data_IF_453313759736
#
_entry.id   IF_453313759736
#
_cell.length_a   1.000
_cell.length_b   1.000
_cell.length_c   1.000
_cell.angle_alpha   90.00
_cell.angle_beta   90.00
_cell.angle_gamma   90.00
#
_symmetry.space_group_name_H-M   'P 1'
#
loop_
_entity.id
_entity.type
_entity.pdbx_description
1 polymer ?
#
# COMPACT_ATOMS: atom_id res chain seq x y z
N UNK A 1 -17.62 28.82 10.65
CA UNK A 1 -17.05 27.89 11.24
C UNK A 1 -17.46 26.88 11.79
N UNK A 2 -17.95 25.99 10.69
CA UNK A 2 -18.96 24.53 11.00
C UNK A 2 -18.63 23.67 9.64
N UNK A 3 -18.29 24.53 8.42
CA UNK A 3 -17.79 23.50 7.92
C UNK A 3 -16.79 22.23 7.52
N UNK A 4 -15.87 22.69 8.53
CA UNK A 4 -14.30 22.29 8.89
C UNK A 4 -15.19 20.37 9.72
N UNK A 5 -16.00 21.08 10.55
CA UNK A 5 -16.21 19.59 11.99
C UNK A 5 -17.23 18.44 10.83
N UNK A 6 -17.82 18.66 9.71
CA UNK A 6 -19.11 17.64 9.34
C UNK A 6 -17.90 16.87 7.72
N UNK A 7 -16.33 17.65 7.84
CA UNK A 7 -15.59 16.34 7.07
C UNK A 7 -14.54 15.34 7.56
N UNK A 8 -14.68 15.94 8.98
CA UNK A 8 -14.21 14.87 9.75
C UNK A 8 -15.20 14.13 10.23
N UNK A 9 -16.37 13.65 10.64
CA UNK A 9 -17.76 13.01 10.52
C UNK A 9 -17.46 11.61 9.58
N UNK A 10 -17.42 13.04 8.11
CA UNK A 10 -18.20 11.57 7.50
C UNK A 10 -17.49 10.59 6.82
N UNK A 11 -16.05 10.37 7.33
CA UNK A 11 -15.00 9.88 6.71
C UNK A 11 -14.89 8.49 7.76
N UNK A 12 -15.24 9.05 8.99
CA UNK A 12 -15.05 7.58 10.26
C UNK A 12 -15.50 6.14 9.92
N UNK A 13 -16.14 5.74 9.58
CA UNK A 13 -17.11 4.55 9.09
C UNK A 13 -16.19 3.87 7.94
N UNK A 14 -15.43 4.63 6.44
CA UNK A 14 -14.39 4.56 5.67
C UNK A 14 -13.13 3.99 6.53
N UNK A 15 -12.73 4.78 7.26
CA UNK A 15 -10.87 4.78 7.90
C UNK A 15 -11.29 3.40 8.57
N UNK A 16 -12.13 3.24 9.93
CA UNK A 16 -12.11 2.13 10.21
C UNK A 16 -12.64 0.55 9.71
N UNK A 17 -13.18 0.79 8.37
CA UNK A 17 -13.18 -0.14 7.63
C UNK A 17 -12.11 -0.35 6.79
N UNK A 18 -11.21 0.30 6.06
CA UNK A 18 -9.98 0.62 5.46
C UNK A 18 -8.65 -0.02 6.72
N UNK A 19 -8.67 0.34 7.84
CA UNK A 19 -8.15 -0.02 8.91
C UNK A 19 -8.03 -1.55 9.19
N UNK A 20 -9.48 -2.07 9.58
CA UNK A 20 -9.82 -3.55 9.42
C UNK A 20 -9.72 -3.84 8.44
N UNK A 21 -9.57 -3.85 7.36
CA UNK A 21 -9.04 -4.36 5.95
C UNK A 21 -7.12 -4.59 5.73
N UNK A 22 -6.62 -3.79 6.14
CA UNK A 22 -5.41 -3.59 6.53
C UNK A 22 -4.85 -4.48 7.87
N UNK A 23 -5.44 -4.42 9.25
CA UNK A 23 -5.57 -5.37 10.13
C UNK A 23 -5.45 -6.87 9.70
N UNK A 24 -6.37 -7.41 9.20
CA UNK A 24 -7.00 -8.35 8.06
C UNK A 24 -5.80 -8.65 7.06
N UNK A 25 -5.12 -7.93 6.06
CA UNK A 25 -4.10 -8.05 5.89
C UNK A 25 -2.42 -8.18 6.55
N UNK A 26 -2.39 -7.70 7.32
CA UNK A 26 -1.28 -7.88 8.20
C UNK A 26 -0.98 -9.17 9.02
N UNK A 27 -2.29 -9.47 9.69
CA UNK A 27 -2.58 -10.84 10.01
C UNK A 27 -2.77 -11.94 9.08
N UNK A 28 -2.60 -12.13 7.58
CA UNK A 28 -2.71 -13.04 6.71
C UNK A 28 -1.00 -12.96 6.32
N UNK A 29 -0.44 -11.51 6.26
CA UNK A 29 0.79 -11.85 6.36
C UNK A 29 2.01 -12.59 7.37
N UNK A 30 1.32 -12.50 8.42
CA UNK A 30 1.67 -13.33 9.43
C UNK A 30 1.73 -14.89 9.67
N UNK A 31 0.60 -15.08 9.20
CA UNK A 31 0.15 -16.34 9.07
C UNK A 31 1.13 -16.94 8.19
N UNK A 32 1.19 -16.29 6.63
CA UNK A 32 2.12 -16.70 5.33
C UNK A 32 3.61 -16.74 6.01
N UNK A 33 4.38 -16.24 6.48
CA UNK A 33 5.38 -16.10 7.30
C UNK A 33 5.62 -17.39 7.95
N UNK A 34 4.44 -17.55 9.41
CA UNK A 34 4.65 -18.26 10.03
C UNK A 34 4.95 -20.19 9.55
N UNK A 35 3.56 -20.37 8.60
CA UNK A 35 3.37 -21.36 7.34
C UNK A 35 4.96 -21.54 6.59
N UNK A 36 5.25 -20.58 5.77
CA UNK A 36 6.83 -20.78 5.40
C UNK A 36 7.44 -21.07 5.82
N UNK A 37 7.90 -20.17 7.23
CA UNK A 37 9.15 -20.30 7.96
C UNK A 37 8.98 -21.75 8.91
N UNK A 38 7.66 -22.46 9.13
CA UNK A 38 7.73 -23.77 9.29
C UNK A 38 7.87 -24.96 8.40
N UNK A 39 7.43 -24.64 7.06
CA UNK A 39 7.61 -25.06 5.86
C UNK A 39 9.07 -25.36 5.09
N UNK A 40 10.07 -24.40 5.49
CA UNK A 40 11.67 -24.57 5.15
C UNK A 40 12.28 -25.19 6.43
N UNK A 41 11.72 -25.26 7.24
CA UNK A 41 12.25 -25.69 8.74
C UNK A 41 12.46 -27.26 8.85
N UNK A 42 10.31 -27.64 8.61
CA UNK A 42 10.01 -29.42 8.96
C UNK A 42 10.18 -29.76 7.17
N UNK A 43 10.60 -29.26 5.86
CA UNK A 43 10.57 -29.53 4.58
C UNK A 43 11.23 -28.81 3.98
N UNK A 44 12.61 -28.80 3.95
CA UNK A 44 13.18 -27.78 3.40
C UNK A 44 13.38 -28.07 1.76
N UNK A 45 13.67 -29.33 1.22
CA UNK A 45 14.31 -29.81 0.22
C UNK A 45 12.96 -29.66 -0.87
N UNK A 46 11.61 -29.92 0.13
CA UNK A 46 10.17 -29.67 -0.58
C UNK A 46 9.92 -28.01 -1.23
N UNK A 47 9.84 -27.40 -0.28
CA UNK A 47 9.74 -25.76 0.25
C UNK A 47 11.17 -25.82 -1.23
N UNK A 48 12.51 -26.08 -1.37
CA UNK A 48 13.18 -25.41 -2.19
C UNK A 48 12.58 -25.54 -3.49
N UNK A 49 12.21 -26.78 -3.56
CA UNK A 49 11.52 -27.51 -5.19
C UNK A 49 10.35 -26.65 -5.61
N UNK A 50 9.20 -26.47 -4.34
CA UNK A 50 8.41 -25.50 -4.65
C UNK A 50 8.40 -24.38 -5.23
N UNK A 51 9.64 -23.88 -4.38
CA UNK A 51 10.10 -22.06 -4.91
C UNK A 51 10.72 -21.89 -6.01
N UNK A 52 11.57 -23.25 -6.70
CA UNK A 52 12.26 -23.24 -7.79
C UNK A 52 11.15 -23.50 -9.01
N UNK A 53 10.19 -24.58 -8.95
CA UNK A 53 9.34 -24.60 -9.91
C UNK A 53 7.80 -23.20 -10.01
N UNK A 54 8.06 -22.60 -8.88
CA UNK A 54 7.17 -21.47 -8.92
C UNK A 54 7.72 -20.05 -9.75
N UNK A 55 9.34 -20.07 -9.49
CA UNK A 55 10.21 -19.18 -10.16
C UNK A 55 10.02 -19.17 -11.62
N UNK A 56 9.96 -20.64 -11.97
CA UNK A 56 10.05 -21.40 -13.45
C UNK A 56 8.85 -20.56 -13.95
N UNK A 57 7.77 -20.94 -13.67
CA UNK A 57 6.24 -20.17 -13.67
C UNK A 57 6.45 -18.73 -13.89
N UNK A 58 7.12 -18.17 -12.86
CA UNK A 58 6.78 -16.68 -12.83
C UNK A 58 7.45 -16.48 -13.89
N UNK A 59 8.82 -16.86 -14.27
CA UNK A 59 9.76 -16.60 -15.66
C UNK A 59 8.87 -16.76 -17.06
N UNK A 60 7.97 -17.16 -17.18
CA UNK A 60 7.21 -17.80 -18.52
C UNK A 60 5.97 -17.23 -18.41
N UNK A 61 5.52 -16.24 -17.52
CA UNK A 61 4.49 -15.81 -16.89
C UNK A 61 3.47 -15.15 -18.51
N UNK A 62 4.58 -14.57 -19.34
CA UNK A 62 3.96 -13.70 -20.11
C UNK A 62 3.86 -14.76 -21.43
N UNK A 63 4.39 -15.45 -21.21
CA UNK A 63 4.04 -16.44 -22.67
C UNK A 63 3.02 -17.37 -22.30
N UNK A 64 2.71 -17.88 -20.74
CA UNK A 64 1.24 -18.31 -20.64
C UNK A 64 0.20 -17.23 -20.90
N UNK A 65 0.21 -16.08 -20.21
CA UNK A 65 -1.16 -15.35 -20.75
C UNK A 65 -1.12 -15.02 -22.25
N UNK A 66 -0.22 -15.23 -23.35
CA UNK A 66 -0.29 -14.89 -24.63
C UNK A 66 -0.74 -16.50 -24.84
N UNK A 67 -0.64 -17.78 -24.09
CA UNK A 67 -1.08 -18.55 -24.56
C UNK A 67 -2.52 -18.93 -23.93
N UNK A 68 -3.27 -18.08 -22.98
CA UNK A 68 -4.55 -18.23 -22.28
C UNK A 68 -5.32 -17.00 -23.56
N UNK A 69 -4.82 -16.09 -24.23
CA UNK A 69 -5.43 -15.30 -25.17
C UNK A 69 -5.84 -15.88 -25.74
N UNK A 70 -5.45 -16.82 -26.69
CA UNK A 70 -5.94 -17.78 -27.71
C UNK A 70 -6.75 -18.79 -27.12
N UNK A 71 -8.11 -17.96 -27.57
CA UNK A 71 -9.12 -18.55 -27.08
C UNK A 71 -9.54 -20.35 -27.71
N UNK A 72 -8.95 -20.75 -28.65
CA UNK A 72 -9.23 -21.71 -29.19
C UNK A 72 -8.23 -23.43 -28.77
N UNK A 73 -7.25 -22.73 -27.73
CA UNK A 73 -6.21 -23.68 -27.34
C UNK A 73 -5.50 -23.76 -25.75
N UNK A 74 -6.61 -23.17 -24.90
CA UNK A 74 -6.41 -23.24 -23.55
C UNK A 74 -6.62 -24.69 -22.91
N UNK A 75 -5.07 -25.40 -23.32
CA UNK A 75 -5.37 -26.68 -22.76
C UNK A 75 -5.85 -26.52 -21.44
N UNK A 76 -6.77 -27.27 -20.74
CA UNK A 76 -7.15 -27.42 -19.71
C UNK A 76 -6.53 -28.30 -18.29
N UNK A 77 -5.71 -28.86 -18.68
CA UNK A 77 -4.35 -28.95 -17.64
C UNK A 77 -4.04 -28.25 -17.44
N UNK A 78 -3.06 -27.39 -18.14
CA UNK A 78 -2.49 -25.74 -18.34
C UNK A 78 -2.98 -25.23 -17.25
N UNK A 79 -4.69 -25.02 -17.21
CA UNK A 79 -5.28 -24.27 -16.37
C UNK A 79 -5.68 -24.60 -14.82
N UNK A 80 -5.65 -26.18 -14.56
CA UNK A 80 -6.01 -26.44 -13.61
C UNK A 80 -4.75 -26.82 -12.84
N UNK A 81 -3.31 -27.21 -13.81
CA UNK A 81 -2.05 -27.20 -12.66
C UNK A 81 -2.26 -25.73 -12.19
N UNK A 82 -1.91 -24.44 -13.07
CA UNK A 82 -1.76 -23.19 -12.26
C UNK A 82 -2.91 -22.99 -11.08
N UNK A 83 -4.15 -23.90 -11.13
CA UNK A 83 -4.55 -23.45 -10.14
C UNK A 83 -4.31 -24.20 -8.86
N UNK A 84 -3.92 -25.74 -9.07
CA UNK A 84 -3.76 -25.91 -8.07
C UNK A 84 -2.60 -25.97 -7.52
N UNK A 85 -1.48 -25.10 -8.21
CA UNK A 85 0.03 -24.78 -8.18
C UNK A 85 -0.35 -23.36 -6.72
N UNK A 86 -1.53 -22.53 -7.06
CA UNK A 86 -1.87 -21.26 -6.49
C UNK A 86 -1.99 -21.45 -5.28
N UNK A 87 -3.44 -22.76 -4.72
CA UNK A 87 -3.47 -23.50 -3.75
C UNK A 87 -2.54 -24.24 -2.67
N UNK A 88 -1.24 -24.96 -3.27
CA UNK A 88 -0.05 -25.20 -2.71
C UNK A 88 0.54 -23.87 -2.12
N UNK A 89 0.44 -22.67 -2.98
CA UNK A 89 1.36 -21.54 -2.41
C UNK A 89 0.67 -20.83 -1.33
N UNK A 90 -1.04 -20.70 -1.04
CA UNK A 90 -1.20 -20.26 0.01
C UNK A 90 -1.28 -21.24 1.01
N UNK A 91 -0.71 -22.78 1.06
CA UNK A 91 -0.84 -24.08 2.48
C UNK A 91 1.02 -23.76 2.37
N UNK A 92 1.59 -23.64 2.08
CA UNK A 92 2.61 -23.18 2.11
C UNK A 92 3.43 -22.07 2.44
N UNK A 93 2.21 -20.54 2.25
CA UNK A 93 2.16 -19.25 2.58
C UNK A 93 3.62 -18.94 1.40
N UNK A 94 3.34 -19.03 0.29
CA UNK A 94 4.03 -18.68 -0.58
C UNK A 94 3.87 -17.43 -1.39
N UNK A 95 2.05 -17.35 -1.24
CA UNK A 95 2.05 -16.43 -1.54
C UNK A 95 1.79 -14.85 -0.96
N UNK A 96 1.94 -14.07 -1.68
CA UNK A 96 2.18 -12.34 -0.65
C UNK A 96 0.63 -11.97 -0.86
N UNK A 97 0.00 -12.06 0.32
CA UNK A 97 -0.97 -11.20 0.75
C UNK A 97 -1.66 -9.94 0.58
N UNK A 98 -0.62 -8.94 0.45
CA UNK A 98 -0.53 -7.30 -0.40
C UNK A 98 -0.82 -7.90 -1.95
N UNK A 99 -0.49 -8.52 -2.32
CA UNK A 99 -0.78 -8.77 -4.18
C UNK A 99 -1.69 -9.51 -4.38
N UNK A 100 -2.95 -9.86 -3.50
CA UNK A 100 -4.10 -10.73 -3.42
C UNK A 100 -5.42 -9.97 -3.72
N UNK A 101 -6.20 -10.23 -5.15
CA UNK A 101 -6.97 -9.46 -5.51
C UNK A 101 -8.22 -10.53 -4.93
N UNK A 102 -9.18 -9.72 -4.49
CA UNK A 102 -10.61 -10.24 -4.08
C UNK A 102 -12.00 -10.13 -4.67
N UNK A 103 -11.77 -8.80 -5.27
CA UNK A 103 -13.13 -8.89 -5.97
C UNK A 103 -12.78 -8.58 -7.61
N UNK A 104 -13.60 -8.88 -8.19
CA UNK A 104 -13.54 -8.94 -10.04
C UNK A 104 -14.50 -7.84 -10.53
N UNK A 105 -14.97 -6.59 -9.62
CA UNK A 105 -16.28 -5.69 -9.73
C UNK A 105 -14.92 -4.90 -10.90
N UNK A 106 -16.15 -4.01 -11.42
CA UNK A 106 -15.48 -2.98 -12.05
C UNK A 106 -14.77 -1.81 -10.83
N UNK A 107 -14.15 -1.01 -11.24
CA UNK A 107 -13.54 0.34 -10.50
C UNK A 107 -14.90 1.43 -10.25
N UNK A 108 -14.77 1.67 -8.71
CA UNK A 108 -15.67 3.19 -8.83
C UNK A 108 -14.56 4.44 -9.51
N UNK A 109 -14.91 5.23 -10.21
CA UNK A 109 -14.78 6.12 -10.79
C UNK A 109 -13.82 7.12 -10.25
N UNK A 110 -12.57 7.29 -10.36
CA UNK A 110 -11.76 8.49 -9.85
C UNK A 110 -11.26 8.02 -8.94
N UNK A 111 -11.13 6.60 -8.50
CA UNK A 111 -10.77 6.14 -7.59
C UNK A 111 -9.30 6.56 -6.73
N UNK A 112 -8.15 5.84 -7.27
CA UNK A 112 -7.09 6.91 -6.99
C UNK A 112 -7.10 8.39 -6.78
N UNK A 113 -7.78 9.42 -7.06
CA UNK A 113 -7.88 10.90 -7.10
C UNK A 113 -8.68 10.65 -5.31
N UNK A 114 -10.01 9.94 -5.46
CA UNK A 114 -10.76 10.35 -4.23
C UNK A 114 -10.11 9.19 -2.94
N UNK A 115 -9.10 8.30 -3.33
CA UNK A 115 -8.12 7.71 -2.26
C UNK A 115 -6.98 8.98 -1.91
N UNK A 116 -6.57 9.67 -2.94
CA UNK A 116 -5.84 10.74 -2.83
C UNK A 116 -6.28 11.83 -1.66
N UNK A 117 -7.46 11.92 -2.13
CA UNK A 117 -8.10 13.10 -1.00
C UNK A 117 -8.90 12.59 0.29
N UNK A 118 -8.96 11.36 0.13
CA UNK A 118 -9.00 10.60 1.74
C UNK A 118 -7.59 10.98 2.74
N UNK A 119 -6.36 10.42 1.85
CA UNK A 119 -5.52 10.50 2.97
C UNK A 119 -5.05 11.55 3.52
N UNK A 120 -4.85 12.83 2.52
CA UNK A 120 -4.73 14.25 3.17
C UNK A 120 -5.59 14.58 3.83
N UNK A 121 -6.82 14.23 3.82
CA UNK A 121 -7.88 14.49 4.97
C UNK A 121 -7.91 13.72 6.38
N UNK A 122 -7.12 12.63 6.42
CA UNK A 122 -6.56 12.03 7.64
C UNK A 122 -5.22 11.96 8.26
N UNK A 123 -4.27 12.66 7.17
CA UNK A 123 -2.93 13.19 7.63
C UNK A 123 -3.24 14.14 8.94
N UNK A 124 -3.70 15.10 9.40
CA UNK A 124 -4.09 15.44 10.55
C UNK A 124 -4.17 15.04 11.96
N UNK A 125 -4.97 13.64 11.74
CA UNK A 125 -4.85 13.05 12.75
C UNK A 125 -3.48 12.03 13.55
N UNK A 126 -2.84 12.37 12.51
CA UNK A 126 -1.01 11.56 12.79
C UNK A 126 -0.46 12.72 13.13
N UNK A 127 0.84 12.10 14.10
CA UNK A 127 2.19 12.91 14.23
C UNK A 127 3.10 12.38 13.86
N UNK A 128 4.01 12.46 13.17
CA UNK A 128 5.33 11.95 13.27
C UNK A 128 6.00 11.78 14.62
N UNK A 129 6.37 10.82 15.32
CA UNK A 129 7.22 10.39 16.31
C UNK A 129 8.46 9.85 15.62
N UNK A 130 9.55 10.70 16.06
CA UNK A 130 11.29 10.81 16.44
C UNK A 130 11.80 8.89 16.48
N UNK A 131 10.93 9.23 17.31
CA UNK A 131 11.58 8.11 18.65
C UNK A 131 11.19 6.60 17.87
N UNK A 132 9.59 6.47 17.45
CA UNK A 132 9.62 5.59 16.85
C UNK A 132 9.48 5.43 15.37
N UNK A 133 10.21 6.22 15.01
CA UNK A 133 9.72 6.46 13.34
C UNK A 133 9.30 6.12 12.87
N UNK A 134 7.76 7.02 13.37
CA UNK A 134 6.32 6.06 12.47
C UNK A 134 5.66 7.44 12.54
N UNK A 135 4.20 7.26 12.27
CA UNK A 135 3.11 8.12 12.66
C UNK A 135 2.22 7.61 13.39
N UNK A 136 2.32 8.33 14.86
CA UNK A 136 1.29 7.97 15.81
C UNK A 136 -0.07 9.05 16.11
N UNK A 137 -1.18 8.04 16.69
CA UNK A 137 -2.32 9.05 16.90
C UNK A 137 -2.52 10.73 17.67
N UNK A 138 -2.65 11.18 17.60
CA UNK A 138 -2.69 13.04 18.08
C UNK A 138 -3.35 12.31 19.47
N UNK A 139 -4.77 11.70 19.19
CA UNK A 139 -6.31 11.54 20.27
C UNK A 139 -5.88 10.07 20.75
N UNK A 140 -6.12 9.80 22.06
CA UNK A 140 -5.71 9.12 22.68
C UNK A 140 -7.17 7.92 23.04
N UNK A 141 -8.73 8.70 22.37
CA UNK A 141 -9.53 8.17 22.88
C UNK A 141 -9.62 6.88 21.77
N UNK A 142 -9.22 6.71 20.45
CA UNK A 142 -9.22 5.17 19.35
C UNK A 142 -8.07 6.00 18.65
N UNK A 143 -7.46 4.83 18.83
CA UNK A 143 -6.03 5.27 17.75
C UNK A 143 -6.16 4.13 16.82
N UNK A 144 -6.38 4.46 15.49
CA UNK A 144 -6.45 3.63 14.20
C UNK A 144 -4.91 3.76 14.19
N UNK A 145 -4.00 3.05 14.01
CA UNK A 145 -3.19 3.12 13.65
C UNK A 145 -2.83 3.50 11.78
N UNK A 146 -1.42 3.79 12.18
CA UNK A 146 -2.08 4.66 10.55
C UNK A 146 -1.80 3.49 9.51
N UNK A 147 -0.36 2.48 9.84
CA UNK A 147 -0.28 1.09 9.02
C UNK A 147 -1.05 0.77 8.28
N UNK A 148 -2.28 0.01 9.36
CA UNK A 148 -3.09 -0.66 8.50
C UNK A 148 -3.87 0.47 7.75
N UNK A 149 -4.15 1.73 8.06
CA UNK A 149 -4.86 2.23 6.83
C UNK A 149 -4.65 2.48 5.56
N UNK A 150 -2.96 3.11 5.74
CA UNK A 150 -2.17 2.70 4.56
C UNK A 150 -2.29 1.42 3.86
N UNK A 151 -1.95 0.38 4.39
CA UNK A 151 -2.18 -1.31 3.67
C UNK A 151 -3.87 -1.10 3.02
N UNK A 152 -4.63 -0.58 4.17
CA UNK A 152 -6.20 -0.72 3.40
C UNK A 152 -6.81 -0.30 2.57
N UNK A 153 -5.63 1.19 2.30
CA UNK A 153 -5.85 2.23 0.92
C UNK A 153 -5.45 1.40 -0.52
N UNK A 154 -4.03 1.07 -0.02
CA UNK A 154 -3.48 0.10 -0.81
C UNK A 154 -3.99 -1.35 -1.26
N UNK A 155 -4.55 -2.16 -0.33
CA UNK A 155 -5.52 -2.96 -0.94
C UNK A 155 -6.46 -3.01 -1.78
N UNK A 156 -6.97 -1.75 -1.33
CA UNK A 156 -8.66 -1.29 -2.19
C UNK A 156 -8.10 -0.85 -3.44
N UNK A 157 -6.85 -0.30 -3.33
CA UNK A 157 -6.33 0.25 -5.25
C UNK A 157 -6.25 -1.39 -5.85
N UNK A 158 -5.23 -2.24 -5.05
CA UNK A 158 -5.14 -3.21 -5.59
C UNK A 158 -5.54 -4.66 -6.17
N UNK A 159 -7.00 -4.12 -6.25
CA UNK A 159 -8.69 -4.73 -6.48
C UNK A 159 -8.78 -4.16 -8.24
N UNK A 160 -7.78 -3.20 -8.30
CA UNK A 160 -8.29 -3.09 -9.91
C UNK A 160 -7.08 -2.74 -10.56
N UNK A 161 -6.67 -2.17 -12.06
CA UNK A 161 -5.93 -2.09 -12.85
C UNK A 161 -5.00 -0.99 -11.59
N UNK A 162 -3.45 -1.39 -12.38
CA UNK A 162 -2.52 -0.83 -11.21
C UNK A 162 -2.21 0.74 -11.64
N UNK A 163 -2.67 1.12 -12.69
CA UNK A 163 -3.31 2.82 -12.61
C UNK A 163 -3.73 3.45 -11.71
N UNK A 164 -4.88 2.82 -11.13
CA UNK A 164 -5.23 3.59 -10.20
C UNK A 164 -4.13 3.65 -8.65
N UNK A 165 -3.16 2.74 -8.59
CA UNK A 165 -2.04 3.06 -7.39
C UNK A 165 -1.36 3.74 -7.86
N UNK A 166 -0.97 3.79 -9.31
CA UNK A 166 0.34 4.79 -9.92
C UNK A 166 -0.52 6.29 -9.67
N UNK A 167 -1.97 6.78 -10.37
CA UNK A 167 -2.37 7.70 -10.19
C UNK A 167 -2.72 8.20 -8.81
N UNK A 168 -2.94 7.04 -7.42
CA UNK A 168 -2.62 7.69 -6.43
C UNK A 168 -1.31 8.63 -5.90
N UNK A 169 -0.24 7.50 -5.93
CA UNK A 169 0.62 7.69 -6.04
C UNK A 169 1.18 9.19 -6.53
N UNK A 170 0.85 9.37 -7.73
CA UNK A 170 1.36 10.63 -8.61
C UNK A 170 0.60 12.05 -7.49
N UNK A 171 -0.37 12.05 -7.13
CA UNK A 171 -1.09 13.05 -6.32
C UNK A 171 -0.25 13.12 -5.11
N UNK A 172 -0.34 12.12 -4.34
CA UNK A 172 0.50 12.26 -3.08
C UNK A 172 1.57 12.82 -3.36
N UNK A 173 2.70 12.43 -4.34
CA UNK A 173 3.85 12.35 -4.47
C UNK A 173 3.80 14.42 -4.98
N UNK A 174 2.88 15.27 -5.51
CA UNK A 174 2.50 16.31 -5.59
C UNK A 174 2.27 17.09 -4.98
N UNK A 175 1.40 16.38 -4.18
CA UNK A 175 0.97 16.93 -2.68
C UNK A 175 2.38 17.53 -2.26
N UNK A 176 2.63 16.31 -1.67
CA UNK A 176 4.51 16.25 -1.14
C UNK A 176 5.40 17.44 -1.45
N UNK A 177 5.72 17.43 -2.84
CA UNK A 177 6.25 19.03 -3.59
C UNK A 177 5.41 20.14 -3.25
N UNK A 178 4.48 19.82 -3.36
CA UNK A 178 3.68 21.50 -3.51
C UNK A 178 3.47 22.21 -2.05
N UNK A 179 3.74 20.98 -0.86
CA UNK A 179 3.65 21.66 -0.22
C UNK A 179 5.09 21.36 0.97
N UNK A 180 6.24 20.92 0.24
CA UNK A 180 7.84 21.55 0.49
C UNK A 180 8.05 22.95 0.05
N UNK A 181 7.93 23.09 -1.57
CA UNK A 181 7.87 24.35 -2.24
C UNK A 181 7.25 25.71 -1.58
N UNK A 182 6.01 25.44 -0.64
CA UNK A 182 5.39 26.26 0.04
C UNK A 182 5.87 26.37 1.62
N UNK A 183 6.57 25.70 2.00
CA UNK A 183 7.23 25.33 3.51
C UNK A 183 8.18 26.14 3.22
N UNK A 184 9.32 25.71 2.73
CA UNK A 184 10.79 25.92 1.68
C UNK A 184 10.96 27.04 1.14
N UNK A 185 10.30 27.64 0.41
CA UNK A 185 10.03 28.52 -0.26
C UNK A 185 9.67 30.31 -0.71
N UNK A 186 8.60 29.76 0.93
CA UNK A 186 8.30 31.14 0.71
C UNK A 186 8.82 31.89 2.35
N UNK A 187 9.34 33.34 2.28
CA UNK A 187 9.53 34.01 3.39
C UNK A 187 8.60 34.43 4.21
N UNK A 188 7.57 34.47 4.31
CA UNK A 188 6.48 34.71 4.71
C UNK A 188 6.69 34.20 6.33
N UNK A 189 6.76 34.63 7.17
CA UNK A 189 7.15 34.24 8.87
C UNK A 189 5.45 33.32 9.33
N UNK A 190 5.64 32.44 10.00
CA UNK A 190 4.74 32.18 10.87
C UNK A 190 3.80 32.07 11.16
N UNK A 191 2.87 31.81 10.10
CA UNK A 191 1.11 32.30 10.35
C UNK A 191 1.04 31.64 11.58
N UNK A 192 0.98 32.53 13.11
CA UNK A 192 0.60 32.24 14.47
C UNK A 192 -0.73 31.12 14.29
N UNK A 193 -0.91 29.81 14.27
CA UNK A 193 -2.17 29.01 14.25
C UNK A 193 -2.37 27.79 13.18
N UNK A 194 -1.62 27.84 12.18
CA UNK A 194 -1.33 26.41 11.38
C UNK A 194 0.27 25.85 11.82
N UNK A 195 -0.31 24.09 11.91
CA UNK A 195 0.61 23.06 12.28
C UNK A 195 1.87 23.60 10.88
N UNK A 196 3.29 22.83 12.12
CA UNK A 196 4.31 23.32 11.30
C UNK A 196 4.48 23.03 10.11
N UNK A 197 4.83 23.84 8.99
CA UNK A 197 4.85 23.18 7.57
C UNK A 197 5.67 22.28 7.34
N UNK A 198 7.39 22.16 8.53
CA UNK A 198 7.96 21.36 7.90
C UNK A 198 7.74 19.72 8.50
N UNK A 199 7.00 19.73 9.45
CA UNK A 199 5.73 18.63 10.05
C UNK A 199 5.01 17.98 8.85
N UNK A 200 4.27 18.95 8.51
CA UNK A 200 3.48 18.14 7.50
C UNK A 200 4.06 17.36 5.89
N UNK A 201 5.09 18.39 5.69
CA UNK A 201 5.96 17.79 4.73
C UNK A 201 6.15 16.61 5.09
N UNK A 202 6.89 16.29 6.24
CA UNK A 202 7.97 15.14 6.43
C UNK A 202 6.67 14.09 7.02
N UNK A 203 5.90 14.55 7.43
CA UNK A 203 4.36 13.31 7.66
C UNK A 203 3.80 12.83 6.17
N UNK A 204 3.56 13.54 5.68
CA UNK A 204 3.23 13.54 4.05
C UNK A 204 3.83 13.00 3.09
N UNK A 205 5.53 13.02 3.45
CA UNK A 205 6.25 12.07 2.77
C UNK A 205 6.88 10.72 3.25
N UNK A 206 6.71 10.60 4.62
CA UNK A 206 6.66 9.21 4.87
C UNK A 206 5.55 8.44 5.12
N UNK A 207 4.06 8.85 4.93
CA UNK A 207 3.13 8.31 4.36
C UNK A 207 2.92 7.46 3.39
N UNK A 208 3.46 8.18 2.37
CA UNK A 208 3.72 7.92 0.85
C UNK A 208 5.15 6.81 0.80
N UNK A 209 5.88 6.74 1.57
CA UNK A 209 7.00 6.47 1.53
C UNK A 209 6.86 4.82 1.92
N UNK A 210 6.34 5.14 3.17
CA UNK A 210 5.08 3.72 3.62
C UNK A 210 4.48 2.80 2.77
N UNK A 211 3.74 3.93 1.50
CA UNK A 211 2.56 3.11 0.96
C UNK A 211 3.32 2.56 -0.18
N UNK A 212 4.73 3.19 -0.87
CA UNK A 212 4.88 2.64 -1.92
C UNK A 212 5.94 1.06 -1.46
N UNK A 213 6.52 1.08 -0.27
CA UNK A 213 7.08 0.46 0.36
C UNK A 213 6.15 -1.29 1.23
N UNK A 214 4.94 -0.63 1.13
CA UNK A 214 3.61 -2.13 1.63
C UNK A 214 3.63 -2.56 0.12
N UNK A 215 3.07 -1.29 -0.64
CA UNK A 215 2.95 -2.00 -2.23
C UNK A 215 3.24 -2.13 -3.17
N UNK A 216 4.45 -2.37 -2.55
CA UNK A 216 5.75 -2.88 -3.77
C UNK A 216 5.42 -2.04 -5.26
N UNK A 217 5.57 -0.88 -5.02
CA UNK A 217 5.47 0.69 -6.27
C UNK A 217 6.79 0.45 -6.60
N UNK A 218 6.94 0.31 -7.86
CA UNK A 218 8.68 0.45 -8.82
C UNK A 218 9.52 1.74 -7.60
N UNK A 219 10.45 1.67 -7.66
CA UNK A 219 11.63 2.57 -7.22
C UNK A 219 11.45 3.76 -7.73
N UNK A 220 11.40 3.63 -9.61
CA UNK A 220 11.27 4.73 -10.45
C UNK A 220 10.15 5.61 -10.31
N UNK A 221 8.94 4.96 -9.79
CA UNK A 221 7.95 6.13 -9.64
C UNK A 221 7.38 6.85 -8.42
N UNK A 222 8.26 5.81 -7.35
CA UNK A 222 8.27 6.44 -6.02
C UNK A 222 9.28 7.67 -6.27
N UNK A 223 10.31 7.25 -6.92
CA UNK A 223 11.05 8.34 -6.57
C UNK A 223 11.43 9.41 -7.77
N UNK A 224 10.53 9.42 -8.33
CA UNK A 224 9.82 10.51 -9.25
C UNK A 224 8.66 11.58 -8.92
N UNK A 225 7.96 10.76 -7.35
CA UNK A 225 7.61 11.53 -6.69
C UNK A 225 7.67 11.94 -5.12
N UNK A 226 9.09 11.52 -4.75
CA UNK A 226 9.89 12.11 -3.44
C UNK A 226 11.22 12.42 -3.95
N UNK A 227 11.15 13.67 -3.34
CA UNK A 227 12.49 14.44 -3.25
C UNK A 227 13.38 13.85 -2.76
N UNK A 228 14.89 13.55 -3.22
CA UNK A 228 15.59 12.79 -2.24
C UNK A 228 16.37 13.50 -1.06
N UNK A 229 16.15 14.60 -0.72
CA UNK A 229 16.63 15.26 0.38
C UNK A 229 15.34 15.11 1.41
N UNK A 230 14.16 14.85 0.61
CA UNK A 230 13.22 14.32 2.05
C UNK A 230 13.31 12.72 2.34
N UNK A 231 13.66 12.23 1.38
CA UNK A 231 13.89 10.74 1.57
C UNK A 231 15.52 10.53 2.67
N UNK A 232 16.38 10.93 2.71
CA UNK A 232 17.66 11.15 3.73
C UNK A 232 17.45 11.56 4.99
N UNK A 233 16.43 12.76 4.90
CA UNK A 233 15.66 12.67 6.30
C UNK A 233 14.84 11.39 6.78
N UNK A 234 14.16 10.97 6.05
CA UNK A 234 13.23 10.03 7.48
C UNK A 234 14.25 8.66 7.48
N UNK A 235 15.08 8.58 6.80
CA UNK A 235 16.06 7.49 6.75
C UNK A 235 17.23 7.20 8.00
N UNK A 236 17.06 8.73 9.00
CA UNK A 236 17.91 9.23 10.04
C UNK A 236 17.20 8.63 10.83
#
# INVERSE_FOLDING_TARGET
>A
MQMGEVFNTSWEPLIECLATIGQLQLLRRLISFKLKSTCKVKAAFITSAAEGMLSSIYCQRQRILECMEEKDKVDANLGLFLQASDEQRKIVGLLSPLQAVYISNNPPIFLGRCAFIFSISQLSRYVLDSHLGTLTSRLKKSIIDFSPVVIGIGTLLRQFHPSHTNQYVQYMGQYVRTIAETAFGTVSGPHKGSPDPASEVLKSAFWLMCFCKYMDVSEDLANSCLPPSLISILQT
#
